data_IF_656188205299
#
_entry.id   IF_656188205299
#
_cell.length_a   1.000
_cell.length_b   1.000
_cell.length_c   1.000
_cell.angle_alpha   90.00
_cell.angle_beta   90.00
_cell.angle_gamma   90.00
#
_symmetry.space_group_name_H-M   'P 1'
#
loop_
_entity.id
_entity.type
_entity.pdbx_description
1 polymer ?
#
# COMPACT_ATOMS: atom_id res chain seq x y z
N UNK A 1 66.13 -13.26 -33.35
CA UNK A 1 65.17 -14.17 -33.29
C UNK A 1 64.28 -13.45 -31.89
N UNK A 2 62.46 -13.51 -32.12
CA UNK A 2 62.19 -13.15 -30.98
C UNK A 2 62.06 -11.99 -30.29
N UNK A 3 61.07 -11.08 -30.76
CA UNK A 3 60.13 -10.06 -30.04
C UNK A 3 59.58 -10.89 -29.15
N UNK A 4 59.38 -9.67 -27.86
CA UNK A 4 58.38 -9.76 -26.65
C UNK A 4 58.21 -8.47 -26.73
N UNK A 5 56.27 -8.08 -26.25
CA UNK A 5 55.17 -7.20 -26.68
C UNK A 5 55.80 -5.97 -25.66
N UNK A 6 55.29 -4.55 -26.35
CA UNK A 6 54.97 -3.68 -25.13
C UNK A 6 53.58 -3.53 -24.26
N UNK A 7 53.73 -3.22 -23.10
CA UNK A 7 52.49 -3.31 -21.84
C UNK A 7 52.15 -1.90 -23.00
N UNK A 8 50.64 -2.35 -23.44
CA UNK A 8 49.94 -1.33 -23.59
C UNK A 8 49.54 -0.41 -22.74
N UNK A 9 49.86 0.77 -22.21
CA UNK A 9 49.33 1.30 -21.12
C UNK A 9 47.43 1.77 -21.93
N UNK A 10 46.66 0.83 -20.96
CA UNK A 10 45.09 1.12 -21.47
C UNK A 10 44.73 2.27 -20.70
N UNK A 11 44.38 3.49 -21.12
CA UNK A 11 43.92 4.06 -20.67
C UNK A 11 43.04 4.30 -19.62
N UNK A 12 43.50 4.81 -18.37
CA UNK A 12 42.62 4.62 -17.38
C UNK A 12 41.29 5.39 -16.72
N UNK A 13 41.57 6.64 -17.42
CA UNK A 13 40.19 7.61 -17.67
C UNK A 13 39.12 6.77 -18.38
N UNK A 14 39.21 5.31 -19.02
CA UNK A 14 37.89 4.61 -19.75
C UNK A 14 37.46 3.36 -18.40
N UNK A 15 38.59 3.02 -17.55
CA UNK A 15 38.25 2.14 -16.68
C UNK A 15 37.62 2.66 -15.37
N UNK A 16 37.39 4.45 -15.03
CA UNK A 16 37.05 4.89 -13.84
C UNK A 16 35.55 5.26 -14.91
N UNK A 17 35.40 5.56 -15.72
CA UNK A 17 33.97 6.07 -15.90
C UNK A 17 32.99 4.82 -16.31
N UNK A 18 33.98 3.51 -17.02
CA UNK A 18 33.20 2.05 -16.43
C UNK A 18 32.51 1.84 -15.02
N UNK A 19 33.39 2.00 -14.05
CA UNK A 19 32.90 2.33 -12.95
C UNK A 19 32.06 3.09 -12.19
N UNK A 20 31.93 3.83 -12.69
CA UNK A 20 31.05 4.96 -12.30
C UNK A 20 29.02 4.92 -13.19
N UNK A 21 29.49 3.87 -14.06
CA UNK A 21 28.08 3.66 -14.78
C UNK A 21 27.65 2.56 -14.13
N UNK A 22 28.38 1.79 -13.68
CA UNK A 22 27.98 0.37 -13.04
C UNK A 22 27.65 0.39 -11.47
N UNK A 23 28.31 1.33 -10.63
CA UNK A 23 27.46 1.86 -9.58
C UNK A 23 26.00 2.64 -9.49
N UNK A 24 25.90 3.44 -10.71
CA UNK A 24 24.80 4.13 -10.53
C UNK A 24 23.43 3.11 -11.27
N UNK A 25 23.89 2.02 -11.57
CA UNK A 25 22.81 0.88 -12.11
C UNK A 25 22.35 0.03 -11.09
N UNK A 26 23.20 0.03 -9.77
CA UNK A 26 22.68 -0.69 -8.47
C UNK A 26 22.09 0.18 -7.70
N UNK A 27 21.89 1.64 -7.99
CA UNK A 27 20.55 2.57 -7.08
C UNK A 27 18.93 2.28 -7.87
N UNK A 28 18.74 0.84 -7.98
CA UNK A 28 17.33 0.34 -8.31
C UNK A 28 16.46 1.40 -7.57
N UNK A 29 15.57 1.74 -7.89
CA UNK A 29 14.77 2.11 -6.26
C UNK A 29 13.80 0.87 -5.91
N UNK A 30 14.44 1.27 -4.22
CA UNK A 30 13.55 0.01 -3.52
C UNK A 30 12.37 0.51 -2.96
N UNK A 31 11.49 0.56 -3.86
CA UNK A 31 9.71 0.44 -2.91
C UNK A 31 10.03 -0.34 -2.37
N UNK A 32 10.35 0.13 -0.79
CA UNK A 32 10.16 -0.38 0.71
C UNK A 32 8.33 -0.34 1.03
N UNK A 33 8.06 -1.80 0.90
CA UNK A 33 6.90 -2.26 1.39
C UNK A 33 6.60 -1.58 2.82
N UNK A 34 5.83 -0.88 3.23
CA UNK A 34 5.46 -0.73 4.70
C UNK A 34 4.54 -1.38 4.77
N UNK A 35 4.28 -2.10 6.13
CA UNK A 35 3.17 -3.02 6.82
C UNK A 35 3.05 -2.20 8.50
N UNK A 36 1.44 -1.52 8.67
CA UNK A 36 0.83 -1.50 9.42
C UNK A 36 0.13 -2.32 9.80
N UNK A 37 0.49 -2.61 11.69
CA UNK A 37 -0.61 -3.51 12.15
C UNK A 37 -0.95 -3.32 13.49
N UNK A 38 -1.97 -3.33 13.96
CA UNK A 38 -2.53 -3.40 15.55
C UNK A 38 -3.32 -4.45 15.76
N UNK A 39 -3.15 -4.48 17.29
CA UNK A 39 -3.70 -5.92 17.86
C UNK A 39 -4.82 -6.26 18.71
N UNK A 40 -5.97 -5.58 17.59
CA UNK A 40 -7.47 -5.04 18.36
C UNK A 40 -7.90 -5.87 17.74
N UNK A 41 -8.16 -7.16 16.48
CA UNK A 41 -7.99 -8.15 16.27
C UNK A 41 -7.41 -9.36 15.86
N UNK A 42 -6.71 -9.66 17.08
CA UNK A 42 -5.48 -10.52 16.88
C UNK A 42 -6.17 -11.79 17.32
N UNK A 43 -5.39 -12.84 16.82
CA UNK A 43 -6.24 -14.13 16.41
C UNK A 43 -7.87 -14.22 15.73
N UNK A 44 -7.86 -13.31 14.89
CA UNK A 44 -8.96 -13.67 14.18
C UNK A 44 -8.59 -14.00 12.75
N UNK A 45 -9.15 -14.74 11.84
CA UNK A 45 -8.76 -15.56 10.64
C UNK A 45 -9.89 -14.69 9.61
N UNK A 46 -9.03 -14.29 9.02
CA UNK A 46 -9.06 -12.90 7.44
C UNK A 46 -9.73 -14.15 6.49
N UNK A 47 -11.02 -13.63 5.94
CA UNK A 47 -10.93 -13.98 4.62
C UNK A 47 -10.17 -13.71 3.83
N UNK A 48 -9.60 -14.12 2.26
CA UNK A 48 -8.55 -13.29 0.99
C UNK A 48 -10.20 -13.17 0.26
N UNK A 49 -10.08 -11.95 -0.33
CA UNK A 49 -11.29 -12.10 -1.38
C UNK A 49 -11.14 -10.81 -2.33
N UNK A 50 -11.40 -10.93 -3.19
CA UNK A 50 -10.92 -9.51 -4.93
C UNK A 50 -11.92 -8.86 -4.38
N UNK A 51 -11.12 -7.44 -5.02
CA UNK A 51 -11.95 -6.57 -4.43
C UNK A 51 -13.39 -6.06 -5.33
N UNK A 52 -13.56 -6.73 -6.62
CA UNK A 52 -14.70 -6.78 -7.41
C UNK A 52 -15.81 -7.80 -6.87
N UNK A 53 -15.21 -8.98 -6.09
CA UNK A 53 -16.05 -10.13 -5.64
C UNK A 53 -16.76 -9.67 -4.21
N UNK A 54 -15.94 -9.10 -3.43
CA UNK A 54 -16.47 -8.44 -2.50
C UNK A 54 -17.06 -7.20 -2.50
N UNK A 55 -17.28 -6.70 -3.68
CA UNK A 55 -18.37 -5.85 -3.99
C UNK A 55 -19.58 -6.48 -4.49
N UNK A 56 -19.41 -6.91 -5.59
CA UNK A 56 -20.74 -7.76 -6.29
C UNK A 56 -21.52 -8.30 -5.01
N UNK A 57 -20.67 -9.03 -4.19
CA UNK A 57 -21.27 -9.72 -2.92
C UNK A 57 -21.38 -9.51 -1.83
N UNK A 58 -21.36 -7.69 -1.35
CA UNK A 58 -20.72 -7.27 -0.13
C UNK A 58 -21.98 -7.54 0.96
N UNK A 59 -22.83 -7.93 1.10
CA UNK A 59 -23.89 -8.51 1.58
C UNK A 59 -23.96 -9.75 2.55
N UNK A 60 -23.09 -11.06 1.35
CA UNK A 60 -22.53 -11.85 2.44
C UNK A 60 -21.43 -11.75 3.20
N UNK A 61 -20.80 -10.52 3.05
CA UNK A 61 -19.85 -10.36 3.89
C UNK A 61 -19.80 -9.57 4.98
N UNK A 62 -21.42 -9.34 5.12
CA UNK A 62 -21.90 -8.18 5.74
C UNK A 62 -21.02 -8.95 7.59
N UNK A 63 -20.60 -8.16 8.60
CA UNK A 63 -19.40 -8.35 9.19
C UNK A 63 -18.38 -9.74 10.01
N UNK A 64 -18.01 -9.77 8.80
CA UNK A 64 -17.13 -10.70 8.18
C UNK A 64 -16.19 -9.47 8.71
N UNK A 65 -14.49 -10.57 8.83
CA UNK A 65 -13.44 -10.16 8.49
C UNK A 65 -12.97 -10.59 7.53
N UNK A 66 -12.45 -9.66 6.59
CA UNK A 66 -11.86 -10.24 5.23
C UNK A 66 -10.47 -9.17 5.51
N UNK A 67 -9.57 -9.60 3.91
CA UNK A 67 -8.56 -9.26 3.55
C UNK A 67 -8.64 -9.12 1.84
N UNK A 68 -8.48 -7.17 1.74
CA UNK A 68 -8.98 -7.25 0.70
C UNK A 68 -8.03 -6.11 0.02
N UNK A 69 -7.51 -6.22 -1.20
CA UNK A 69 -6.35 -5.90 -1.80
C UNK A 69 -7.03 -4.42 -3.01
N UNK A 70 -6.55 -3.23 -2.80
CA UNK A 70 -7.15 -2.21 -3.83
C UNK A 70 -6.11 -0.67 -3.84
N UNK A 71 -6.62 -0.01 -4.64
CA UNK A 71 -6.01 1.46 -4.68
C UNK A 71 -6.92 2.51 -3.37
N UNK A 72 -5.63 3.20 -2.89
CA UNK A 72 -6.83 3.95 -2.06
C UNK A 72 -6.62 5.49 -2.06
N UNK A 73 -7.75 5.95 -1.85
CA UNK A 73 -7.97 7.34 -2.28
C UNK A 73 -8.27 8.22 -1.12
N UNK A 74 -7.75 9.36 -0.63
CA UNK A 74 -8.58 10.09 0.31
C UNK A 74 -8.93 11.76 -0.38
N UNK A 75 -9.15 12.45 0.45
CA UNK A 75 -9.86 13.67 0.33
C UNK A 75 -10.29 14.28 1.55
N UNK A 76 -10.93 15.32 1.36
CA UNK A 76 -11.61 15.98 2.57
C UNK A 76 -12.74 15.38 3.25
N UNK A 77 -13.49 14.41 2.22
CA UNK A 77 -14.59 13.71 3.29
C UNK A 77 -14.26 12.03 2.16
N UNK A 78 -13.09 12.08 1.85
CA UNK A 78 -12.99 10.81 1.14
C UNK A 78 -11.91 10.11 1.83
N UNK A 79 -12.43 8.57 2.35
CA UNK A 79 -11.26 7.66 2.40
C UNK A 79 -11.62 6.23 2.04
N UNK A 80 -10.91 5.79 0.86
CA UNK A 80 -12.11 4.68 -0.20
C UNK A 80 -10.68 3.92 -0.65
N UNK A 81 -11.54 2.98 -0.25
CA UNK A 81 -10.44 1.71 -1.18
C UNK A 81 -11.70 1.68 -2.54
N UNK A 82 -10.82 1.44 -3.66
CA UNK A 82 -11.36 1.17 -4.97
C UNK A 82 -10.53 0.28 -5.92
N UNK A 83 -11.08 -0.33 -6.92
CA UNK A 83 -10.79 -1.20 -7.51
C UNK A 83 -9.34 -0.45 -8.53
N UNK A 84 -8.12 -1.03 -8.84
CA UNK A 84 -7.14 -0.21 -9.33
C UNK A 84 -7.25 -0.42 -10.51
N UNK A 85 -8.27 -1.25 -11.15
CA UNK A 85 -8.01 -1.14 -13.03
C UNK A 85 -9.57 -0.29 -13.64
N UNK A 86 -10.54 0.13 -12.40
CA UNK A 86 -11.58 0.82 -13.12
C UNK A 86 -12.69 1.83 -12.72
N UNK A 87 -11.38 2.71 -11.50
CA UNK A 87 -12.11 3.93 -11.12
C UNK A 87 -12.24 4.62 -12.41
N UNK A 88 -12.57 4.45 -13.55
CA UNK A 88 -12.88 5.69 -14.52
C UNK A 88 -14.29 6.50 -14.17
N UNK A 89 -14.96 6.00 -13.11
CA UNK A 89 -16.10 6.33 -13.33
C UNK A 89 -16.78 7.74 -12.20
N UNK A 90 -15.57 8.21 -11.55
CA UNK A 90 -15.48 8.25 -10.25
C UNK A 90 -16.83 8.37 -9.23
N UNK A 91 -17.59 6.96 -9.56
CA UNK A 91 -18.85 6.74 -8.93
C UNK A 91 -18.51 6.21 -7.22
N UNK A 92 -18.52 6.51 -6.43
CA UNK A 92 -18.26 6.42 -5.05
C UNK A 92 -19.42 5.32 -4.19
N UNK A 93 -20.36 4.80 -5.48
CA UNK A 93 -20.97 2.96 -5.50
C UNK A 93 -20.06 2.13 -5.69
N UNK A 94 -18.63 2.32 -6.43
CA UNK A 94 -17.84 1.70 -6.51
C UNK A 94 -16.98 1.63 -6.21
N UNK A 95 -16.99 2.10 -4.45
CA UNK A 95 -15.65 2.40 -3.55
C UNK A 95 -16.14 1.74 -2.02
N UNK A 96 -15.62 1.19 -1.39
CA UNK A 96 -15.45 0.55 0.21
C UNK A 96 -15.24 2.07 0.96
N UNK A 97 -15.86 2.37 2.04
CA UNK A 97 -15.10 3.56 2.69
C UNK A 97 -14.14 3.14 3.75
N UNK A 98 -13.24 3.12 4.13
CA UNK A 98 -12.14 2.50 4.99
C UNK A 98 -12.28 3.31 6.34
N UNK A 99 -12.33 3.20 7.28
CA UNK A 99 -12.70 3.61 8.64
C UNK A 99 -11.72 2.97 9.34
N UNK A 100 -10.54 4.37 9.77
CA UNK A 100 -9.68 4.16 10.25
C UNK A 100 -9.87 4.59 11.80
N UNK A 101 -10.44 3.62 12.50
CA UNK A 101 -10.91 4.16 13.97
C UNK A 101 -9.41 3.79 14.72
N UNK A 102 -9.59 4.85 16.14
CA UNK A 102 -8.93 5.41 16.88
C UNK A 102 -8.93 3.85 17.87
N UNK A 103 -9.52 2.72 17.93
CA UNK A 103 -10.04 1.72 18.98
C UNK A 103 -9.15 0.66 17.76
N UNK A 104 -8.48 0.95 17.09
CA UNK A 104 -7.32 -0.02 16.24
C UNK A 104 -6.35 0.87 15.69
N UNK A 105 -5.69 1.31 16.63
CA UNK A 105 -4.33 2.45 16.08
C UNK A 105 -3.73 1.56 15.45
N UNK A 106 -3.65 2.03 14.12
CA UNK A 106 -2.17 1.11 13.34
C UNK A 106 -0.71 1.52 13.38
N UNK A 107 0.11 1.16 13.50
CA UNK A 107 1.07 1.29 14.03
C UNK A 107 2.62 0.41 12.73
N UNK A 108 3.40 0.73 12.27
CA UNK A 108 4.41 0.56 11.34
C UNK A 108 5.29 -0.68 12.10
N UNK A 109 4.89 -2.13 11.66
CA UNK A 109 5.88 -2.85 12.24
C UNK A 109 7.22 -2.85 12.64
N UNK A 110 7.57 -2.91 13.73
CA UNK A 110 8.68 -2.89 14.21
C UNK A 110 9.05 -1.92 14.86
N UNK A 111 8.44 -0.74 14.70
CA UNK A 111 8.28 0.53 14.89
C UNK A 111 6.92 0.99 16.01
N UNK A 112 7.07 2.10 16.78
CA UNK A 112 6.03 3.10 17.28
C UNK A 112 5.16 4.12 16.78
N UNK A 113 5.29 4.16 15.39
CA UNK A 113 4.83 4.86 14.10
C UNK A 113 3.75 4.82 13.75
N UNK A 114 3.07 5.60 14.08
CA UNK A 114 1.36 5.51 13.99
C UNK A 114 1.56 5.94 11.68
N UNK A 115 0.04 5.26 11.59
CA UNK A 115 0.04 5.22 9.90
C UNK A 115 -0.27 6.57 10.02
N UNK A 116 -0.56 7.91 10.32
CA UNK A 116 -1.20 8.99 10.23
C UNK A 116 -0.16 9.86 11.11
N UNK A 117 0.72 9.20 11.53
CA UNK A 117 1.84 10.59 12.41
C UNK A 117 3.23 11.08 11.13
N UNK A 118 3.64 11.60 11.57
CA UNK A 118 4.47 12.45 11.21
C UNK A 118 6.09 11.52 11.16
N UNK A 119 6.41 11.67 10.22
CA UNK A 119 7.72 10.47 9.93
C UNK A 119 9.00 11.24 8.93
N UNK A 120 9.79 11.81 10.11
CA UNK A 120 10.95 12.10 8.91
C UNK A 120 10.84 13.39 8.28
N UNK A 121 9.54 14.30 8.41
CA UNK A 121 9.44 15.82 7.64
C UNK A 121 8.36 15.30 7.05
N UNK A 122 7.26 14.16 7.14
CA UNK A 122 6.72 14.05 5.87
C UNK A 122 5.19 13.08 6.61
N UNK A 123 4.21 13.48 6.55
CA UNK A 123 3.17 12.38 6.61
C UNK A 123 2.92 11.05 5.43
N UNK A 124 2.45 10.02 5.87
CA UNK A 124 2.92 8.98 5.15
C UNK A 124 1.66 8.74 3.97
N UNK A 125 2.05 9.73 2.58
CA UNK A 125 1.85 9.50 1.74
C UNK A 125 0.43 8.23 1.22
N UNK A 126 -0.80 7.98 1.86
CA UNK A 126 -1.57 7.20 1.10
C UNK A 126 -2.32 7.30 -0.07
N UNK A 127 -2.50 8.77 -0.38
CA UNK A 127 -2.87 9.05 -1.68
C UNK A 127 -2.84 7.99 -2.25
N UNK A 128 -3.47 7.36 -3.83
CA UNK A 128 -3.53 6.64 -4.84
C UNK A 128 -2.49 5.83 -4.95
N UNK A 129 -2.56 4.83 -3.38
CA UNK A 129 -1.20 4.12 -3.44
C UNK A 129 -2.20 2.93 -3.25
N UNK A 130 -1.95 1.61 -3.81
CA UNK A 130 -1.98 0.10 -3.67
C UNK A 130 -1.73 0.01 -2.76
N UNK A 131 -2.67 -0.79 -1.86
CA UNK A 131 -2.60 -1.38 -0.25
C UNK A 131 -3.60 -2.82 -0.38
N UNK A 132 -2.78 -3.32 0.47
CA UNK A 132 -4.02 -4.53 1.37
C UNK A 132 -4.56 -3.94 2.91
N UNK A 133 -5.46 -4.13 2.71
CA UNK A 133 -6.36 -3.96 4.09
C UNK A 133 -6.91 -5.40 4.99
N UNK A 134 -7.07 -5.37 5.84
CA UNK A 134 -7.35 -6.15 7.09
C UNK A 134 -8.94 -5.46 7.67
N UNK A 135 -9.85 -5.71 8.04
CA UNK A 135 -10.97 -5.24 8.72
C UNK A 135 -12.50 -6.02 8.79
N UNK A 136 -13.02 -5.60 9.06
CA UNK A 136 -14.51 -6.23 9.26
C UNK A 136 -15.28 -5.29 8.32
N UNK A 137 -16.23 -6.19 7.42
CA UNK A 137 -17.33 -5.48 6.55
C UNK A 137 -18.22 -4.92 7.34
N UNK A 138 -18.82 -3.69 7.21
CA UNK A 138 -20.26 -3.12 7.62
C UNK A 138 -20.94 -2.61 6.32
N UNK A 139 -21.94 -3.17 6.04
CA UNK A 139 -22.86 -2.56 4.79
C UNK A 139 -23.75 -1.16 5.27
N UNK A 140 -24.00 -1.06 6.57
CA UNK A 140 -24.54 0.08 7.12
C UNK A 140 -24.04 1.14 7.19
N UNK A 141 -22.62 0.92 7.57
CA UNK A 141 -22.07 2.28 7.42
C UNK A 141 -21.07 3.00 6.02
N UNK A 142 -21.81 3.64 5.28
CA UNK A 142 -21.51 4.19 4.29
C UNK A 142 -20.56 5.36 4.01
N UNK A 143 -19.96 5.79 4.95
CA UNK A 143 -19.45 7.17 5.18
C UNK A 143 -19.94 8.04 5.05
N UNK A 144 -19.54 9.62 4.78
CA UNK A 144 -19.99 10.56 4.18
C UNK A 144 -21.38 10.49 3.28
N UNK A 145 -22.03 11.02 3.84
CA UNK A 145 -23.58 11.15 2.90
C UNK A 145 -24.19 9.72 2.30
N UNK A 146 -23.79 8.97 3.07
CA UNK A 146 -24.03 7.47 2.39
C UNK A 146 -23.44 7.22 0.88
N UNK A 147 -22.34 7.80 0.38
CA UNK A 147 -22.07 7.65 -0.66
C UNK A 147 -21.34 6.57 -1.10
N UNK A 148 -20.90 5.18 -0.25
CA UNK A 148 -20.47 4.41 -0.58
C UNK A 148 -21.30 2.99 -0.17
N UNK A 149 -21.08 2.16 -0.96
CA UNK A 149 -21.51 0.34 -0.73
C UNK A 149 -21.19 0.42 0.44
N UNK A 150 -20.60 0.02 1.21
CA UNK A 150 -20.16 -0.44 2.19
C UNK A 150 -18.80 0.47 3.10
N UNK A 151 -18.35 -0.33 3.95
CA UNK A 151 -17.26 0.11 4.90
C UNK A 151 -16.32 -1.25 4.95
N UNK A 152 -15.37 -0.60 5.27
CA UNK A 152 -14.46 -2.06 6.17
C UNK A 152 -13.58 -0.97 7.68
N UNK A 153 -14.34 -1.82 8.38
CA UNK A 153 -14.03 -0.97 9.78
C UNK A 153 -13.36 -1.76 10.86
N UNK A 154 -12.99 -0.89 11.82
CA UNK A 154 -11.65 -2.02 12.45
C UNK A 154 -10.44 -2.27 11.92
N UNK A 155 -10.07 -1.56 10.95
CA UNK A 155 -8.54 -1.79 10.12
C UNK A 155 -7.81 -2.31 11.37
N UNK A 156 -7.28 -3.44 10.94
CA UNK A 156 -6.25 -3.82 12.01
C UNK A 156 -4.66 -4.65 11.08
N UNK A 157 -5.07 -4.06 10.03
CA UNK A 157 -3.38 -4.07 8.79
C UNK A 157 -3.73 -3.57 7.48
N UNK A 158 -2.53 -2.73 7.60
CA UNK A 158 -2.41 -2.03 6.36
C UNK A 158 -1.03 -2.48 5.56
N UNK A 159 -0.85 -3.08 4.36
CA UNK A 159 0.48 -3.35 3.78
C UNK A 159 0.58 -2.23 2.56
N UNK A 160 1.38 -1.76 2.41
CA UNK A 160 1.74 -0.52 1.09
C UNK A 160 2.99 -1.38 -0.06
N UNK A 161 2.41 -0.76 -1.23
CA UNK A 161 3.29 -1.26 -2.15
C UNK A 161 3.73 0.02 -2.91
#
# INVERSE_FOLDING_TARGET
MALCPGIEVMNSKRIIFGFFMAAAMLYGCKNSKKLYISDCNDNIAYKKVGFSNLLDSLKFYDKQYVEVSGKYTEGKHLSALVNDSLFTSHNNSHALWVNFSQDCPLQLAGKRTGLFEYDNGNYVKLNNRSMTIRGIVDIRQKGHLHAFSGAIDRVSYVELY
#
